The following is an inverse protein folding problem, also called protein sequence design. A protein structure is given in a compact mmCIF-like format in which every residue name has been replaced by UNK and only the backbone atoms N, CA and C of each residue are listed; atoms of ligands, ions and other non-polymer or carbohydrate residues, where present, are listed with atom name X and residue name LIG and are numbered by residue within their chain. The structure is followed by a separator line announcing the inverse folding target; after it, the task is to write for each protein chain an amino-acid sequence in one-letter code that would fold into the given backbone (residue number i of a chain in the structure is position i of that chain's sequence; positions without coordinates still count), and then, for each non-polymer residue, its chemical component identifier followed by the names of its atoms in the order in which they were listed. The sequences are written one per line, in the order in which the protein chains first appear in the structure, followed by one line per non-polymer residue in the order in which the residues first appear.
data_IF_570559560677
#
_entry.id   IF_570559560677
#
_cell.length_a   1.000
_cell.length_b   1.000
_cell.length_c   1.000
_cell.angle_alpha   90.00
_cell.angle_beta   90.00
_cell.angle_gamma   90.00
#
_symmetry.space_group_name_H-M   'P 1'
#
loop_
_entity.id
_entity.type
_entity.pdbx_description
1 polymer ?
#
# COMPACT_ATOMS: atom_id res chain seq x y z
N UNK A 1 -15.64 -12.19 -10.17
CA UNK A 1 -13.84 -13.00 -9.91
C UNK A 1 -14.51 -14.56 -9.33
N UNK A 2 -15.05 -13.95 -7.92
CA UNK A 2 -14.88 -15.14 -7.20
C UNK A 2 -16.01 -16.46 -7.50
N UNK A 3 -17.50 -16.15 -8.10
CA UNK A 3 -18.55 -17.12 -8.92
C UNK A 3 -17.28 -17.68 -10.03
N UNK A 4 -16.78 -16.81 -10.75
CA UNK A 4 -16.29 -17.49 -11.75
C UNK A 4 -15.19 -18.74 -11.20
N UNK A 5 -14.20 -18.26 -10.64
CA UNK A 5 -13.59 -19.39 -9.30
C UNK A 5 -14.27 -20.57 -8.92
N UNK A 6 -14.87 -19.90 -8.56
CA UNK A 6 -15.92 -21.33 -7.87
C UNK A 6 -16.55 -21.92 -8.53
N UNK A 7 -17.21 -21.73 -10.08
CA UNK A 7 -17.90 -22.28 -11.01
C UNK A 7 -16.56 -23.36 -11.93
N UNK A 8 -15.55 -22.30 -12.34
CA UNK A 8 -14.42 -22.91 -12.88
C UNK A 8 -13.59 -23.42 -12.63
N UNK A 9 -13.01 -23.74 -11.22
CA UNK A 9 -12.09 -23.71 -10.97
C UNK A 9 -10.72 -22.80 -10.51
N UNK A 10 -9.34 -23.14 -10.20
CA UNK A 10 -8.33 -22.79 -9.37
C UNK A 10 -7.79 -21.77 -11.11
N UNK A 11 -7.79 -22.14 -12.12
CA UNK A 11 -7.58 -21.02 -13.55
C UNK A 11 -8.51 -21.21 -14.34
N UNK A 12 -9.16 -19.80 -14.54
CA UNK A 12 -10.18 -19.61 -15.38
C UNK A 12 -9.69 -18.74 -16.89
N UNK A 13 -9.80 -18.93 -17.77
CA UNK A 13 -9.98 -18.38 -19.30
C UNK A 13 -10.82 -17.93 -19.49
N UNK A 14 -9.99 -16.14 -19.56
CA UNK A 14 -10.78 -14.84 -19.77
C UNK A 14 -10.78 -14.44 -20.89
N UNK A 15 -11.37 -13.35 -21.64
CA UNK A 15 -11.78 -12.85 -22.38
C UNK A 15 -11.90 -11.33 -21.95
N UNK A 16 -11.00 -10.53 -22.10
CA UNK A 16 -11.37 -9.30 -22.24
C UNK A 16 -11.26 -7.99 -23.23
N UNK A 17 -11.77 -7.98 -24.32
CA UNK A 17 -11.78 -7.55 -25.45
C UNK A 17 -10.89 -8.19 -26.21
N UNK A 18 -9.77 -7.90 -26.45
CA UNK A 18 -8.72 -9.01 -27.42
C UNK A 18 -7.64 -9.25 -26.58
N UNK A 19 -7.83 -9.16 -25.55
CA UNK A 19 -6.83 -9.47 -24.41
C UNK A 19 -7.00 -11.35 -24.08
N UNK A 20 -6.35 -11.93 -24.46
CA UNK A 20 -6.21 -13.20 -23.21
C UNK A 20 -6.17 -12.89 -21.52
N UNK A 21 -7.17 -12.94 -20.70
CA UNK A 21 -6.76 -12.92 -19.23
C UNK A 21 -7.54 -14.10 -18.76
N UNK A 22 -6.46 -14.98 -17.87
CA UNK A 22 -6.17 -15.66 -17.19
C UNK A 22 -6.75 -15.41 -15.72
N UNK A 23 -7.68 -15.61 -14.79
CA UNK A 23 -7.98 -15.44 -13.28
C UNK A 23 -7.45 -16.87 -12.82
N UNK A 24 -6.37 -16.89 -11.74
CA UNK A 24 -5.44 -17.48 -11.25
C UNK A 24 -5.73 -17.49 -9.59
N UNK A 25 -6.61 -18.30 -9.06
CA UNK A 25 -7.12 -18.69 -7.31
C UNK A 25 -5.90 -19.49 -6.57
N UNK A 26 -5.61 -20.78 -7.60
CA UNK A 26 -4.95 -21.51 -6.75
C UNK A 26 -3.41 -21.43 -6.37
N UNK A 27 -3.46 -21.15 -4.75
CA UNK A 27 -1.62 -21.06 -4.10
C UNK A 27 -0.74 -21.37 -5.18
N UNK A 28 -0.77 -22.56 -5.30
CA UNK A 28 0.61 -23.33 -5.87
C UNK A 28 0.65 -22.82 -7.02
N UNK A 29 -0.41 -22.25 -7.71
CA UNK A 29 -0.33 -21.82 -9.74
C UNK A 29 0.18 -20.44 -9.25
N UNK A 30 -0.23 -19.75 -8.22
CA UNK A 30 0.45 -18.39 -8.07
C UNK A 30 1.48 -18.27 -7.27
N UNK A 31 2.11 -19.00 -6.59
CA UNK A 31 3.77 -18.98 -6.23
C UNK A 31 4.27 -19.64 -7.44
N UNK A 32 3.89 -20.68 -8.34
CA UNK A 32 4.64 -20.80 -9.57
C UNK A 32 5.33 -19.69 -10.38
N UNK A 33 3.82 -18.81 -10.85
CA UNK A 33 3.46 -17.44 -10.96
C UNK A 33 4.65 -16.12 -10.66
N UNK A 34 4.63 -16.08 -9.58
CA UNK A 34 5.21 -15.05 -8.69
C UNK A 34 6.38 -15.29 -8.28
N UNK A 35 6.97 -16.56 -8.01
CA UNK A 35 8.10 -16.90 -6.90
C UNK A 35 9.13 -18.25 -7.85
N UNK A 36 8.59 -18.94 -8.52
CA UNK A 36 9.22 -20.12 -8.46
C UNK A 36 9.79 -19.85 -10.24
N UNK A 37 8.75 -19.51 -11.05
CA UNK A 37 9.14 -18.98 -12.68
C UNK A 37 9.02 -17.37 -12.65
N UNK A 38 9.01 -16.60 -11.90
CA UNK A 38 9.18 -14.96 -12.20
C UNK A 38 9.86 -14.62 -13.16
N UNK A 39 10.71 -14.98 -13.30
CA UNK A 39 11.44 -14.42 -15.13
C UNK A 39 10.73 -14.51 -16.32
N UNK A 40 9.71 -15.83 -16.39
CA UNK A 40 8.85 -16.22 -17.36
C UNK A 40 7.75 -15.02 -17.40
N UNK A 41 8.03 -14.47 -16.27
CA UNK A 41 6.59 -12.79 -16.30
C UNK A 41 6.62 -11.51 -16.19
N UNK A 42 6.34 -10.54 -16.45
CA UNK A 42 6.43 -9.40 -16.51
C UNK A 42 5.24 -8.52 -15.93
N UNK A 43 5.11 -7.29 -15.17
CA UNK A 43 3.96 -6.90 -15.11
C UNK A 43 3.27 -6.87 -16.38
N UNK A 44 1.60 -6.90 -15.51
CA UNK A 44 0.97 -6.84 -16.54
C UNK A 44 0.42 -5.00 -17.71
N UNK A 45 -0.07 -5.18 -18.58
CA UNK A 45 -0.43 -4.35 -19.33
C UNK A 45 -1.05 -3.02 -18.46
N UNK A 46 -1.45 -2.96 -17.43
CA UNK A 46 -2.13 -2.07 -17.08
C UNK A 46 -0.86 -1.15 -15.98
N UNK A 47 -0.42 -1.43 -15.25
CA UNK A 47 0.63 -1.37 -14.54
C UNK A 47 1.77 -0.41 -15.87
N UNK A 48 1.85 -1.07 -16.87
CA UNK A 48 2.33 -0.05 -17.91
C UNK A 48 2.07 0.75 -19.05
N UNK A 49 0.92 0.97 -18.44
CA UNK A 49 -0.34 2.07 -19.10
C UNK A 49 0.15 3.25 -18.46
N UNK A 50 0.85 3.51 -17.30
CA UNK A 50 0.99 4.72 -16.41
C UNK A 50 2.73 5.06 -16.33
N UNK A 51 3.75 5.32 -17.09
CA UNK A 51 5.04 5.53 -17.01
C UNK A 51 4.76 7.12 -17.17
N UNK A 52 3.50 7.49 -17.43
CA UNK A 52 3.80 9.38 -17.97
C UNK A 52 3.65 9.97 -15.93
N UNK A 53 3.07 9.18 -15.21
CA UNK A 53 3.27 9.63 -14.17
C UNK A 53 4.19 9.37 -12.73
N UNK A 54 4.80 7.62 -13.36
CA UNK A 54 5.21 7.02 -12.03
C UNK A 54 6.59 6.89 -12.97
N UNK A 55 7.04 7.04 -14.79
CA UNK A 55 8.06 7.06 -15.28
C UNK A 55 8.76 5.64 -15.11
N UNK A 56 9.70 5.38 -15.09
CA UNK A 56 10.62 3.87 -14.92
C UNK A 56 10.98 3.67 -13.76
N UNK A 57 10.13 4.43 -12.40
CA UNK A 57 10.29 3.62 -10.91
C UNK A 57 10.15 2.05 -10.72
N UNK A 58 10.37 1.67 -9.47
CA UNK A 58 9.89 0.18 -9.22
C UNK A 58 9.30 0.12 -9.73
N UNK A 59 7.94 0.18 -9.53
CA UNK A 59 6.41 -0.15 -10.15
C UNK A 59 6.54 -0.16 -12.02
N UNK A 60 7.02 0.16 -12.50
CA UNK A 60 6.54 0.23 -13.97
C UNK A 60 8.08 -0.59 -14.76
N UNK A 61 9.18 -0.32 -14.31
CA UNK A 61 10.20 -1.11 -14.95
C UNK A 61 9.91 -2.48 -14.97
N UNK A 62 10.90 -2.77 -16.04
CA UNK A 62 11.37 -4.09 -16.08
C UNK A 62 12.71 -4.84 -15.80
N UNK A 63 12.98 -6.39 -15.95
CA UNK A 63 14.48 -6.87 -16.56
C UNK A 63 15.16 -6.14 -15.28
N UNK A 64 16.53 -5.94 -15.91
CA UNK A 64 17.81 -6.05 -15.71
C UNK A 64 17.80 -4.44 -14.54
N UNK A 65 17.01 -3.83 -15.57
CA UNK A 65 16.53 -1.87 -15.04
C UNK A 65 16.17 -2.09 -13.68
N UNK A 66 15.14 -2.70 -14.08
CA UNK A 66 14.36 -2.92 -12.22
C UNK A 66 14.82 -3.65 -11.02
N UNK A 67 16.05 -4.68 -11.47
CA UNK A 67 16.91 -5.63 -10.71
C UNK A 67 18.11 -4.68 -10.56
N UNK A 68 18.60 -3.55 -11.28
CA UNK A 68 19.23 -2.84 -10.70
C UNK A 68 18.69 -1.91 -9.51
N UNK A 69 17.20 -1.33 -9.81
CA UNK A 69 16.55 -0.10 -9.42
C UNK A 69 16.69 -0.57 -8.07
N UNK A 70 15.86 -2.26 -7.81
CA UNK A 70 15.69 -2.30 -6.49
C UNK A 70 16.70 -2.97 -5.59
N UNK A 71 17.79 -3.74 -6.23
CA UNK A 71 19.30 -3.15 -5.70
C UNK A 71 19.64 -2.23 -4.53
N UNK A 72 19.32 -0.69 -5.69
CA UNK A 72 19.61 0.22 -5.18
C UNK A 72 18.69 0.95 -3.77
N UNK A 73 17.66 0.57 -4.40
CA UNK A 73 16.69 0.91 -3.40
C UNK A 73 16.43 -0.04 -1.88
N UNK A 74 16.76 -0.89 -1.83
CA UNK A 74 16.38 -2.01 -0.90
C UNK A 74 17.17 -2.00 0.50
N UNK A 75 18.46 -1.42 0.04
CA UNK A 75 19.21 -0.89 1.37
C UNK A 75 18.22 0.17 2.58
N UNK A 76 17.75 1.17 1.80
CA UNK A 76 16.59 2.41 2.46
C UNK A 76 15.63 1.38 2.96
N UNK A 77 15.24 -0.25 2.71
CA UNK A 77 14.31 -0.15 3.41
C UNK A 77 14.50 -1.82 4.15
N UNK A 78 15.81 -1.70 5.00
CA UNK A 78 16.44 -2.37 6.41
C UNK A 78 15.54 -2.02 7.44
N UNK A 79 15.61 -3.37 8.07
CA UNK A 79 14.87 -3.09 9.56
C UNK A 79 15.81 -1.73 10.36
N UNK A 80 16.63 -1.92 10.56
CA UNK A 80 17.78 -0.90 10.94
C UNK A 80 17.47 -0.01 10.22
N UNK A 81 17.01 0.31 9.11
CA UNK A 81 16.85 1.86 8.52
C UNK A 81 15.90 2.20 9.13
N UNK A 82 14.47 1.43 9.02
CA UNK A 82 13.02 1.76 9.35
C UNK A 82 12.74 2.03 10.43
N UNK A 83 13.78 1.72 11.43
CA UNK A 83 13.67 1.70 13.33
C UNK A 83 14.26 3.21 13.02
N UNK A 84 14.84 4.13 12.17
CA UNK A 84 15.24 5.32 12.67
C UNK A 84 13.91 6.23 11.97
N UNK A 85 13.16 5.70 11.16
CA UNK A 85 12.03 6.15 11.21
C UNK A 85 10.47 6.58 12.06
N UNK A 86 10.77 5.37 12.80
CA UNK A 86 9.52 5.36 14.36
C UNK A 86 9.64 6.96 14.95
N UNK A 87 10.28 7.37 15.48
CA UNK A 87 10.33 9.01 16.08
C UNK A 87 9.14 9.61 15.18
N UNK A 88 9.26 9.78 14.40
CA UNK A 88 8.99 10.41 12.65
C UNK A 88 7.29 9.98 12.74
N UNK A 89 6.99 8.27 12.93
CA UNK A 89 5.34 7.83 13.05
C UNK A 89 4.93 8.26 14.25
N UNK A 90 5.82 8.40 15.08
CA UNK A 90 5.26 8.86 16.02
C UNK A 90 4.89 10.62 16.34
N UNK A 91 6.02 11.23 15.95
CA UNK A 91 5.60 12.91 15.88
C UNK A 91 4.00 12.58 15.11
N UNK A 92 4.01 12.43 14.12
CA UNK A 92 3.01 13.00 12.91
C UNK A 92 1.88 12.18 13.46
N UNK A 93 1.97 11.43 13.84
CA UNK A 93 0.86 10.83 14.67
C UNK A 93 0.29 11.72 15.73
N UNK A 94 0.94 11.81 16.98
CA UNK A 94 0.67 12.91 17.96
C UNK A 94 0.22 14.20 17.36
N UNK A 95 0.32 14.73 16.64
CA UNK A 95 0.52 16.12 15.75
C UNK A 95 -0.98 15.94 15.27
N UNK A 96 -1.31 14.76 14.90
CA UNK A 96 -2.77 14.87 14.30
C UNK A 96 -3.89 14.14 15.52
N UNK A 97 -3.02 13.44 16.59
CA UNK A 97 -4.10 13.35 17.65
C UNK A 97 -4.50 14.69 18.50
N UNK A 98 -3.71 15.24 18.36
CA UNK A 98 -3.57 16.99 18.91
C UNK A 98 -4.49 17.86 18.41
N UNK A 99 -5.02 17.65 17.65
CA UNK A 99 -5.83 18.43 16.25
C UNK A 99 -7.41 17.63 17.11
N UNK A 100 -7.19 16.93 17.28
CA UNK A 100 -8.62 15.65 17.36
C UNK A 100 -9.56 16.45 18.69
N UNK A 101 -10.76 16.96 18.21
CA UNK A 101 -11.34 17.19 19.90
C UNK A 101 -12.53 16.04 20.15
N UNK A 102 -12.88 15.92 21.14
CA UNK A 102 -14.10 14.95 22.19
C UNK A 102 -15.10 15.89 20.91
N UNK A 103 -16.23 14.68 20.51
CA UNK A 103 -16.95 14.72 19.81
C UNK A 103 -16.81 15.09 18.37
N UNK A 104 -15.39 15.32 17.83
CA UNK A 104 -15.23 15.40 16.23
C UNK A 104 -16.14 14.42 15.49
N UNK A 105 -16.42 14.74 14.36
CA UNK A 105 -16.96 14.28 13.07
C UNK A 105 -15.94 14.11 12.20
N UNK A 106 -15.76 13.02 12.01
CA UNK A 106 -13.93 13.49 11.11
C UNK A 106 -14.46 11.96 9.79
N UNK A 107 -13.91 12.10 8.70
CA UNK A 107 -13.78 11.54 7.51
C UNK A 107 -12.41 10.37 8.20
N UNK A 108 -12.19 9.52 8.80
CA UNK A 108 -11.12 8.21 8.48
C UNK A 108 -10.10 8.34 7.70
N UNK A 109 -10.91 8.29 6.39
CA UNK A 109 -9.98 7.57 4.73
C UNK A 109 -9.17 8.66 4.89
N UNK A 110 -9.84 10.50 5.08
CA UNK A 110 -9.17 11.72 4.99
C UNK A 110 -7.58 11.72 6.21
N UNK A 111 -8.25 11.68 7.39
CA UNK A 111 -7.12 11.40 8.40
C UNK A 111 -5.92 10.56 8.45
N UNK A 112 -6.13 9.48 7.80
CA UNK A 112 -4.82 8.71 7.35
C UNK A 112 -4.52 8.84 6.29
N UNK A 113 -5.08 9.41 5.44
CA UNK A 113 -4.29 10.07 3.74
C UNK A 113 -3.47 11.25 4.51
N UNK A 114 -3.92 12.11 5.24
CA UNK A 114 -2.92 13.11 5.77
C UNK A 114 -2.15 12.69 6.51
N UNK A 115 -1.84 11.60 7.41
CA UNK A 115 -0.83 11.17 8.09
C UNK A 115 0.11 10.45 7.20
N UNK A 116 -0.31 9.62 6.78
CA UNK A 116 0.58 8.79 5.51
C UNK A 116 1.59 9.43 4.88
N UNK A 117 0.55 10.56 4.38
CA UNK A 117 1.60 11.96 3.19
C UNK A 117 2.25 13.15 3.98
N UNK A 118 1.81 12.81 5.64
CA UNK A 118 3.44 13.42 5.93
C UNK A 118 4.33 12.67 6.32
N UNK A 119 4.02 11.33 7.00
CA UNK A 119 4.87 10.70 7.08
C UNK A 119 5.83 10.38 5.73
N UNK A 120 5.40 9.83 4.71
CA UNK A 120 6.13 9.19 3.33
C UNK A 120 6.96 11.11 3.41
N UNK A 121 6.33 11.82 3.29
CA UNK A 121 7.13 13.21 3.21
C UNK A 121 8.65 13.38 3.86
N UNK A 122 8.14 13.27 5.11
CA UNK A 122 9.29 13.70 6.41
C UNK A 122 10.42 12.08 6.00
N UNK A 123 9.97 10.81 5.63
CA UNK A 123 11.14 9.94 5.71
C UNK A 123 11.33 9.79 4.39
N UNK A 124 11.11 10.20 3.32
CA UNK A 124 11.52 10.15 2.00
C UNK A 124 12.13 11.10 1.53
N UNK A 125 12.05 12.12 1.71
CA UNK A 125 12.52 14.09 1.46
C UNK A 125 12.58 14.72 2.96
N UNK A 126 12.94 14.27 3.90
CA UNK A 126 13.11 15.20 5.36
C UNK A 126 12.23 16.48 5.32
N UNK A 127 11.36 16.79 4.53
CA UNK A 127 10.17 18.24 4.03
C UNK A 127 9.19 17.42 5.34
N UNK A 128 8.72 18.88 5.46
CA UNK A 128 7.30 18.83 5.98
C UNK A 128 6.40 18.68 4.95
N UNK A 129 5.28 17.60 5.19
CA UNK A 129 4.37 17.38 4.01
C UNK A 129 3.12 18.66 4.31
N UNK A 130 3.05 19.19 4.80
CA UNK A 130 2.11 20.11 5.26
C UNK A 130 1.72 21.33 3.85
N UNK A 131 3.05 21.86 3.32
CA UNK A 131 3.34 23.37 2.57
C UNK A 131 2.50 22.60 1.05
N UNK A 132 2.48 20.92 0.68
CA UNK A 132 2.46 20.61 -0.50
C UNK A 132 1.42 19.33 -0.46
N UNK A 133 0.66 19.26 0.88
CA UNK A 133 -0.56 18.38 0.71
C UNK A 133 -1.05 18.39 -0.13
N UNK A 134 -2.24 19.49 -0.55
CA UNK A 134 -3.32 19.89 -1.15
C UNK A 134 -3.13 19.57 -2.67
N UNK A 135 -1.78 20.40 -3.29
CA UNK A 135 -1.70 20.07 -4.34
C UNK A 135 -1.26 18.63 -4.99
N UNK A 136 -0.70 17.61 -3.91
CA UNK A 136 -0.41 15.95 -3.85
C UNK A 136 -1.73 15.73 -3.70
N UNK A 137 -2.41 15.80 -3.04
CA UNK A 137 -4.18 15.26 -2.54
C UNK A 137 -4.56 15.84 -3.88
N UNK A 138 -4.52 16.68 -4.54
CA UNK A 138 -5.67 17.21 -5.88
C UNK A 138 -4.82 16.56 -7.06
N UNK A 139 -3.45 16.28 -7.40
CA UNK A 139 -2.60 15.73 -8.77
C UNK A 139 -3.08 13.99 -8.22
N UNK A 140 -2.47 13.49 -6.77
CA UNK A 140 -2.79 11.71 -7.16
C UNK A 140 -4.64 12.01 -7.88
N UNK A 141 -5.52 12.54 -7.00
CA UNK A 141 -7.17 12.17 -7.11
C UNK A 141 -7.05 12.04 -8.88
N UNK A 142 -6.52 13.12 -9.54
CA UNK A 142 -6.77 13.08 -11.10
C UNK A 142 -6.00 12.21 -11.83
N UNK A 143 -4.65 11.61 -11.18
CA UNK A 143 -3.96 10.68 -11.87
C UNK A 143 -4.87 9.23 -12.02
N UNK A 144 -5.89 9.07 -10.99
CA UNK A 144 -6.07 7.44 -10.49
C UNK A 144 -7.48 8.34 -11.47
N UNK A 145 -8.13 8.96 -10.99
CA UNK A 145 -9.55 8.80 -12.16
C UNK A 145 -8.54 8.70 -13.86
N UNK A 146 -8.01 9.76 -14.51
CA UNK A 146 -7.33 9.48 -15.59
C UNK A 146 -6.57 7.69 -15.43
N UNK A 147 -6.38 7.41 -14.82
CA UNK A 147 -5.90 5.70 -14.86
C UNK A 147 -6.79 4.94 -15.23
N UNK A 148 -7.94 5.30 -14.49
CA UNK A 148 -9.30 4.26 -14.39
C UNK A 148 -9.95 4.48 -15.97
N UNK A 149 -10.12 6.00 -16.19
CA UNK A 149 -10.78 6.51 -17.20
C UNK A 149 -9.93 5.46 -18.97
N UNK A 150 -8.74 5.42 -18.41
CA UNK A 150 -7.59 4.88 -19.43
C UNK A 150 -8.11 3.25 -19.50
N UNK A 151 -8.14 2.54 -18.42
CA UNK A 151 -7.75 1.22 -18.44
C UNK A 151 -9.31 0.45 -18.86
N UNK A 152 -10.63 1.74 -19.09
CA UNK A 152 -11.53 1.04 -19.53
C UNK A 152 -12.20 1.52 -20.69
N UNK A 153 -11.13 2.42 -21.38
CA UNK A 153 -11.43 3.00 -22.77
C UNK A 153 -10.59 1.85 -23.68
N UNK A 154 -11.73 1.59 -24.50
CA UNK A 154 -11.95 0.74 -25.94
C UNK A 154 -10.46 1.61 -26.56
N UNK A 155 -10.46 2.62 -27.12
CA UNK A 155 -9.20 3.31 -27.59
C UNK A 155 -8.73 4.27 -26.80
N UNK A 156 -7.66 4.33 -27.13
CA UNK A 156 -6.64 5.06 -26.13
C UNK A 156 -6.14 6.37 -26.90
N UNK A 157 -6.41 7.64 -26.59
CA UNK A 157 -5.74 8.58 -27.32
C UNK A 157 -4.52 8.84 -26.82
N UNK A 158 -3.27 9.00 -27.53
CA UNK A 158 -1.95 9.28 -26.99
C UNK A 158 -2.01 10.77 -26.16
N UNK A 159 -1.52 10.99 -25.33
CA UNK A 159 -1.55 11.98 -24.28
C UNK A 159 -1.19 13.54 -24.86
N UNK A 160 -0.36 13.84 -26.01
CA UNK A 160 -0.06 14.75 -26.60
C UNK A 160 -1.72 15.60 -27.11
N UNK A 161 -2.74 14.87 -27.33
CA UNK A 161 -3.28 14.93 -27.41
C UNK A 161 -4.01 15.68 -27.10
N UNK A 162 -4.14 16.78 -27.37
CA UNK A 162 -5.13 18.15 -25.93
C UNK A 162 -6.60 18.17 -25.63
N UNK A 163 -6.81 16.85 -25.49
CA UNK A 163 -8.30 16.26 -24.72
C UNK A 163 -8.39 17.28 -23.03
N UNK A 164 -9.70 17.50 -22.67
CA UNK A 164 -9.75 18.04 -21.16
C UNK A 164 -8.66 16.92 -19.98
N UNK A 165 -9.15 15.63 -20.40
CA UNK A 165 -8.54 14.81 -19.63
C UNK A 165 -6.96 14.53 -19.50
N UNK A 166 -6.30 14.65 -20.95
CA UNK A 166 -4.99 14.84 -20.88
C UNK A 166 -4.31 16.33 -20.37
N UNK A 167 -5.14 17.03 -20.65
CA UNK A 167 -4.32 18.57 -19.97
C UNK A 167 -4.81 18.36 -18.61
N UNK A 168 -5.47 18.26 -17.97
CA UNK A 168 -5.33 17.73 -16.60
C UNK A 168 -4.69 17.00 -16.34
N UNK A 169 -4.37 15.45 -16.29
CA UNK A 169 -3.09 14.46 -16.39
C UNK A 169 -2.33 15.08 -16.39
N UNK A 170 -1.76 15.65 -17.49
CA UNK A 170 -0.20 16.52 -17.62
C UNK A 170 0.12 17.98 -16.59
N UNK A 171 -0.98 18.33 -16.40
CA UNK A 171 -0.68 19.29 -15.47
C UNK A 171 -0.60 19.07 -13.68
N UNK A 172 -1.41 17.84 -13.46
CA UNK A 172 -0.97 17.01 -12.31
C UNK A 172 0.38 16.40 -12.41
N UNK A 173 1.01 16.08 -13.57
CA UNK A 173 1.94 15.15 -13.66
C UNK A 173 3.24 16.19 -13.30
N UNK A 174 2.71 17.42 -14.11
CA UNK A 174 3.58 18.68 -13.87
C UNK A 174 3.71 19.24 -12.55
N UNK A 175 2.92 19.20 -11.85
CA UNK A 175 2.50 19.77 -10.24
C UNK A 175 3.30 18.62 -9.33
N UNK A 176 3.60 17.32 -9.47
CA UNK A 176 3.98 16.89 -8.51
C UNK A 176 5.59 16.51 -9.37
N UNK A 177 5.92 16.86 -10.80
CA UNK A 177 7.58 16.60 -10.67
C UNK A 177 8.65 18.13 -10.03
N UNK A 178 7.12 19.05 -10.27
CA UNK A 178 8.01 20.57 -9.63
C UNK A 178 8.47 19.96 -8.35
N UNK A 179 7.70 19.12 -7.35
CA UNK A 179 8.03 19.41 -5.77
C UNK A 179 8.96 18.71 -5.63
N UNK A 180 8.99 17.40 -6.62
CA UNK A 180 10.02 16.13 -6.23
C UNK A 180 11.47 16.52 -7.28
N UNK A 181 11.23 17.73 -8.11
CA UNK A 181 12.34 17.78 -8.75
C UNK A 181 13.38 19.25 -7.61
N UNK A 182 12.25 19.74 -6.71
CA UNK A 182 12.81 20.50 -6.29
C UNK A 182 12.99 20.33 -4.71
N UNK A 183 12.44 18.78 -4.08
CA UNK A 183 13.73 18.13 -3.18
C UNK A 183 14.79 17.84 -3.87
N UNK A 184 14.84 17.50 -4.76
CA UNK A 184 16.16 17.03 -5.44
C UNK A 184 17.39 18.04 -5.33
N UNK A 185 16.70 19.14 -6.08
CA UNK A 185 17.24 20.52 -5.93
C UNK A 185 18.23 20.42 -4.61
N UNK A 186 17.06 21.13 -3.66
CA UNK A 186 17.44 21.47 -2.60
C UNK A 186 18.98 20.15 -1.62
N UNK A 187 18.21 18.85 -1.90
CA UNK A 187 19.45 18.18 -1.29
C UNK A 187 20.40 18.13 -1.66
N UNK A 188 20.39 18.41 -3.31
CA UNK A 188 21.63 18.45 -3.55
C UNK A 188 22.66 20.02 -3.55
N UNK A 189 22.07 20.51 -3.13
CA UNK A 189 22.79 21.98 -2.87
C UNK A 189 22.81 22.09 -1.54
N UNK A 190 22.13 21.21 -0.78
CA UNK A 190 22.19 20.96 1.13
C UNK A 190 23.58 20.00 1.40
N UNK A 191 24.87 20.96 1.85
CA UNK A 191 25.70 20.17 2.74
C UNK A 191 25.11 18.86 3.82
N UNK A 192 24.34 18.76 4.03
CA UNK A 192 23.61 18.28 5.15
C UNK A 192 22.99 17.01 5.00
N UNK A 193 24.25 16.07 5.45
CA UNK A 193 23.51 14.66 5.34
C UNK A 193 22.27 14.29 5.95
N UNK A 194 21.58 14.19 5.36
CA UNK A 194 20.11 13.19 6.13
C UNK A 194 20.44 12.10 5.75
N UNK A 195 19.60 11.08 7.01
CA UNK A 195 19.80 9.60 6.74
C UNK A 195 18.08 9.20 6.28
N UNK A 196 17.57 10.08 5.07
CA UNK A 196 16.05 9.70 4.44
C UNK A 196 16.56 9.29 3.24
N UNK A 197 15.15 8.53 2.95
CA UNK A 197 15.36 7.92 1.32
C UNK A 197 16.36 8.44 0.29
N UNK A 198 15.92 9.70 -0.25
CA UNK A 198 16.25 10.54 -1.30
C UNK A 198 17.36 10.44 -1.20
N UNK A 199 18.09 11.31 0.10
CA UNK A 199 19.84 10.83 0.13
C UNK A 199 20.42 9.68 0.13
N UNK A 200 19.56 8.90 0.78
CA UNK A 200 20.28 7.18 0.19
C UNK A 200 20.30 6.68 -1.49
N UNK A 201 19.33 7.03 -1.53
CA UNK A 201 19.30 7.35 -3.53
C UNK A 201 20.53 8.06 -4.11
N UNK A 202 20.53 9.35 -3.54
CA UNK A 202 21.76 10.44 -4.27
C UNK A 202 22.92 9.46 -3.97
N UNK A 203 23.21 8.81 -2.85
CA UNK A 203 24.52 8.00 -2.79
C UNK A 203 24.52 7.34 -2.57
N UNK A 204 23.71 6.03 -3.45
CA UNK A 204 23.76 4.95 -4.10
C UNK A 204 24.57 5.26 -5.37
N UNK A 205 25.29 4.54 -5.42
CA UNK A 205 25.96 3.64 -6.22
C UNK A 205 26.32 2.38 -6.90
N UNK A 206 26.34 1.83 -7.80
CA UNK A 206 26.13 0.54 -8.65
C UNK A 206 27.52 0.28 -8.45
N UNK A 207 27.92 -1.50 -7.93
CA UNK A 207 29.25 -1.89 -8.36
C UNK A 207 29.97 -1.45 -9.31
N UNK A 208 30.80 -1.51 -9.47
CA UNK A 208 31.61 -0.59 -10.55
C UNK A 208 30.99 0.29 -11.57
N UNK A 209 30.03 1.30 -11.09
CA UNK A 209 29.56 1.87 -12.07
C UNK A 209 29.93 3.48 -11.24
N UNK A 210 30.47 4.29 -12.89
CA UNK A 210 31.44 5.83 -12.15
C UNK A 210 29.69 6.74 -11.88
N UNK A 211 29.08 6.38 -12.19
CA UNK A 211 28.09 7.19 -11.60
C UNK A 211 26.95 7.02 -11.50
N UNK A 212 26.18 7.16 -10.11
CA UNK A 212 24.42 6.90 -9.48
C UNK A 212 23.31 7.38 -10.41
N UNK A 213 22.21 7.14 -9.64
CA UNK A 213 20.86 7.53 -10.20
C UNK A 213 21.38 9.06 -11.06
N UNK A 214 20.50 8.98 -12.27
CA UNK A 214 20.05 10.61 -13.22
C UNK A 214 18.78 11.51 -12.20
N UNK A 215 18.79 12.63 -12.40
CA UNK A 215 18.07 12.95 -11.61
C UNK A 215 16.28 12.63 -12.08
N UNK A 216 16.35 12.22 -13.26
CA UNK A 216 15.24 11.98 -14.28
C UNK A 216 14.40 10.28 -13.21
N UNK A 217 15.98 9.30 -13.15
CA UNK A 217 15.47 8.36 -12.13
C UNK A 217 14.98 8.44 -10.55
N UNK A 218 15.78 9.12 -10.39
CA UNK A 218 15.54 9.96 -8.64
C UNK A 218 14.24 10.25 -8.54
N UNK A 219 13.23 11.19 -9.75
CA UNK A 219 12.37 11.85 -9.64
C UNK A 219 11.29 10.29 -9.75
N UNK A 220 11.69 9.29 -11.13
CA UNK A 220 10.64 8.24 -11.05
C UNK A 220 10.79 7.49 -9.81
N UNK A 221 11.66 6.93 -9.39
CA UNK A 221 11.69 6.17 -7.82
C UNK A 221 11.31 6.66 -7.03
N UNK A 222 11.33 8.23 -6.40
CA UNK A 222 10.65 8.84 -5.58
C UNK A 222 9.14 9.27 -5.34
N UNK A 223 8.65 9.03 -7.08
CA UNK A 223 7.31 9.22 -7.30
C UNK A 223 6.62 7.99 -6.87
N UNK A 224 7.21 7.21 -7.45
CA UNK A 224 6.41 5.87 -7.18
C UNK A 224 6.87 5.45 -5.62
N UNK A 225 7.83 5.61 -4.81
CA UNK A 225 7.92 5.26 -3.68
C UNK A 225 7.12 5.83 -2.45
N UNK A 226 7.26 7.39 -3.12
CA UNK A 226 5.68 8.08 -2.39
C UNK A 226 4.44 7.95 -2.37
N UNK A 227 4.02 7.36 -3.84
CA UNK A 227 2.32 6.97 -4.12
C UNK A 227 1.98 6.15 -3.27
N UNK A 228 3.06 5.16 -3.62
CA UNK A 228 3.01 3.56 -3.59
C UNK A 228 3.01 3.46 -1.77
N UNK A 229 3.72 4.19 -1.08
CA UNK A 229 3.46 4.22 0.23
C UNK A 229 2.71 5.30 1.30
N UNK A 230 2.24 6.31 0.20
CA UNK A 230 1.03 6.62 1.14
C UNK A 230 -0.41 6.78 0.98
N UNK A 231 -0.45 5.90 -0.38
CA UNK A 231 -2.39 5.66 -0.16
C UNK A 231 -2.57 4.22 0.47
N UNK A 232 -1.71 3.62 0.28
CA UNK A 232 -2.06 2.20 0.31
C UNK A 232 -2.09 1.52 2.15
N UNK A 233 -1.04 2.62 2.46
CA UNK A 233 -1.00 2.49 4.05
C UNK A 233 -2.91 3.18 4.36
N UNK A 234 -2.70 4.17 3.95
CA UNK A 234 -3.85 4.89 4.57
C UNK A 234 -5.11 4.41 4.37
N UNK A 235 -5.02 3.58 3.09
CA UNK A 235 -6.06 2.58 3.50
C UNK A 235 -6.60 1.10 4.27
N UNK A 236 -4.86 0.56 4.23
CA UNK A 236 -5.12 -0.38 5.40
C UNK A 236 -5.69 0.03 6.32
N UNK A 237 -5.47 1.32 7.01
CA UNK A 237 -6.03 2.17 7.89
C UNK A 237 -7.42 1.68 8.12
N UNK A 238 -7.53 3.14 7.43
CA UNK A 238 -8.86 2.75 6.86
C UNK A 238 -9.67 1.76 6.97
N UNK A 239 -9.61 0.78 6.44
CA UNK A 239 -10.69 -0.37 6.51
C UNK A 239 -10.38 -0.90 7.79
N UNK A 240 -9.20 -1.07 8.55
CA UNK A 240 -9.11 -1.31 9.77
C UNK A 240 -9.95 -0.63 10.91
N UNK A 241 -10.19 0.60 10.38
CA UNK A 241 -11.34 1.11 11.81
C UNK A 241 -12.61 1.48 11.61
N UNK A 242 -12.78 0.97 10.13
CA UNK A 242 -14.15 0.49 9.56
C UNK A 242 -14.52 -0.81 10.00
N UNK A 243 -13.44 -1.58 10.10
CA UNK A 243 -13.58 -3.04 10.53
C UNK A 243 -14.08 -2.93 12.50
N UNK A 244 -12.88 -2.09 12.73
CA UNK A 244 -13.22 -2.12 14.61
C UNK A 244 -14.19 -1.39 15.01
N UNK A 245 -14.88 -0.14 14.19
CA UNK A 245 -16.11 0.36 14.62
C UNK A 245 -17.57 -0.56 14.46
N UNK A 246 -17.27 -1.48 13.78
CA UNK A 246 -18.30 -2.63 13.64
C UNK A 246 -18.19 -3.97 14.13
N UNK A 247 -16.51 -4.17 15.05
CA UNK A 247 -17.43 -4.96 16.06
C UNK A 247 -16.13 -4.83 17.18
N UNK A 248 -16.59 -4.25 17.65
CA UNK A 248 -16.55 -3.56 19.56
C UNK A 248 -15.65 -4.17 20.29
N UNK A 249 -16.20 -5.76 20.13
CA UNK A 249 -15.00 -6.74 21.07
C UNK A 249 -13.92 -6.50 20.51
N UNK A 250 -13.35 -6.72 19.71
CA UNK A 250 -12.24 -6.71 18.91
C UNK A 250 -11.79 -5.43 19.24
N UNK A 251 -12.27 -4.34 18.76
CA UNK A 251 -11.89 -2.62 19.27
C UNK A 251 -11.13 -2.56 20.61
N UNK A 252 -11.81 -3.18 21.48
CA UNK A 252 -11.65 -3.38 23.41
C UNK A 252 -10.82 -4.12 23.02
N UNK A 253 -10.68 -5.24 22.80
CA UNK A 253 -9.04 -5.85 22.88
C UNK A 253 -7.63 -5.23 22.51
N UNK A 254 -8.05 -4.62 21.19
CA UNK A 254 -6.70 -3.75 20.88
C UNK A 254 -6.79 -2.32 21.54
N UNK A 255 -7.78 -1.90 22.35
CA UNK A 255 -7.75 -0.96 23.52
C UNK A 255 -7.04 -0.93 24.85
N UNK A 256 -7.22 -2.19 25.18
CA UNK A 256 -6.54 -2.81 26.47
C UNK A 256 -5.37 -3.35 25.86
N UNK A 257 -4.90 -3.71 25.47
CA UNK A 257 -3.36 -3.71 24.20
C UNK A 257 -2.87 -2.58 24.45
N UNK A 258 -3.21 -1.66 23.75
CA UNK A 258 -2.47 -0.32 23.84
C UNK A 258 -2.49 0.03 25.59
N UNK A 259 -3.39 0.16 26.16
CA UNK A 259 -3.54 0.40 27.61
C UNK A 259 -2.19 -0.06 27.95
N UNK A 260 -2.10 -1.37 28.19
CA UNK A 260 -1.10 -2.01 28.85
C UNK A 260 0.37 -1.86 28.15
N UNK A 261 0.43 -1.56 27.25
CA UNK A 261 1.70 -1.95 26.61
C UNK A 261 1.99 -0.34 26.24
N UNK A 262 1.51 0.73 26.17
CA UNK A 262 1.82 2.28 25.98
C UNK A 262 1.75 3.24 27.43
N UNK A 263 0.59 2.30 28.35
CA UNK A 263 0.67 3.14 29.23
C UNK A 263 0.81 4.59 29.82
N UNK A 264 0.19 5.01 28.80
CA UNK A 264 -0.10 6.56 28.37
C UNK A 264 1.54 7.87 27.63
N UNK A 265 2.24 6.46 27.03
CA UNK A 265 3.26 7.10 26.82
C UNK A 265 3.46 7.27 25.25
N UNK A 266 4.08 7.26 24.56
CA UNK A 266 4.38 7.23 23.13
C UNK A 266 5.04 6.35 22.98
N UNK A 267 5.07 5.46 22.12
CA UNK A 267 5.52 3.86 21.65
C UNK A 267 6.87 4.41 20.87
N UNK A 268 7.57 3.00 21.22
CA UNK A 268 8.96 2.72 20.54
C UNK A 268 9.15 1.58 19.84
N UNK A 269 10.07 1.29 19.19
CA UNK A 269 10.49 -0.08 18.40
C UNK A 269 10.16 -1.38 19.50
N UNK A 270 10.98 -0.91 20.79
CA UNK A 270 10.44 -2.24 21.61
C UNK A 270 9.11 -2.80 21.60
N UNK A 271 8.24 -1.78 21.69
CA UNK A 271 6.99 -2.22 21.85
C UNK A 271 6.17 -2.97 20.34
N UNK A 272 6.57 -2.71 19.44
CA UNK A 272 5.82 -3.49 18.31
C UNK A 272 5.92 -5.01 18.73
N UNK A 273 7.06 -5.81 19.22
CA UNK A 273 6.75 -7.01 19.75
C UNK A 273 5.23 -7.58 20.75
N UNK A 274 5.17 -6.67 21.57
CA UNK A 274 3.90 -6.67 22.40
C UNK A 274 2.58 -6.44 21.86
N UNK A 275 2.93 -5.57 20.88
CA UNK A 275 0.81 -4.84 19.87
C UNK A 275 0.88 -6.31 19.09
N UNK A 276 0.62 -7.04 19.75
CA UNK A 276 0.24 -8.26 19.07
C UNK A 276 -1.63 -8.48 18.67
N UNK A 277 -2.31 -8.11 18.99
CA UNK A 277 -3.89 -7.85 18.51
C UNK A 277 -4.01 -6.61 17.83
N UNK A 278 -3.18 -5.63 17.60
CA UNK A 278 -3.20 -4.75 16.87
C UNK A 278 -2.34 -5.13 15.39
N UNK A 279 -1.60 -5.91 15.83
CA UNK A 279 -1.14 -6.56 14.29
C UNK A 279 -2.06 -7.39 13.22
N UNK A 280 -2.44 -8.36 14.37
CA UNK A 280 -3.39 -9.19 14.06
C UNK A 280 -4.82 -8.50 13.37
N UNK A 281 -5.01 -7.37 13.87
CA UNK A 281 -6.24 -6.55 13.55
C UNK A 281 -5.59 -6.22 11.74
N UNK A 282 -4.80 -6.06 11.85
CA UNK A 282 -4.15 -5.29 10.36
C UNK A 282 -3.94 -6.05 9.61
N UNK A 283 -3.42 -7.54 9.94
CA UNK A 283 -3.11 -8.89 8.84
C UNK A 283 -4.51 -9.07 8.86
N UNK A 284 -5.68 -9.41 9.53
CA UNK A 284 -7.16 -9.68 9.34
C UNK A 284 -7.69 -8.70 8.07
N UNK A 285 -7.66 -7.53 8.66
CA UNK A 285 -8.30 -6.12 7.91
C UNK A 285 -7.40 -6.42 6.18
N UNK A 286 -6.34 -6.44 5.75
CA UNK A 286 -5.76 -6.72 5.02
C UNK A 286 -6.18 -7.89 4.20
N UNK A 287 -6.69 -9.02 4.63
CA UNK A 287 -6.96 -10.26 4.21
C UNK A 287 -8.39 -10.01 3.40
N UNK A 288 -9.37 -9.26 4.33
CA UNK A 288 -10.74 -8.60 4.57
C UNK A 288 -10.86 -7.55 2.87
N UNK A 289 -10.01 -6.93 3.22
CA UNK A 289 -10.36 -5.64 2.53
C UNK A 289 -8.17 -5.01 1.68
N UNK A 290 -7.76 -5.63 1.14
CA UNK A 290 -6.13 -5.62 0.77
C UNK A 290 -6.52 -4.71 -0.03
N UNK A 291 -5.66 -3.54 -0.05
CA UNK A 291 -5.83 -2.13 -0.42
C UNK A 291 -5.30 -2.44 -1.95
N UNK A 292 -4.16 -3.30 -2.38
CA UNK A 292 -3.54 -3.86 -3.84
C UNK A 292 -4.73 -4.80 -3.91
N UNK A 293 -5.46 -4.66 -4.24
CA UNK A 293 -6.52 -6.05 -4.39
C UNK A 293 -6.48 -7.39 -5.27
N UNK A 294 -5.27 -7.20 -6.44
CA UNK A 294 -5.25 -7.93 -7.50
C UNK A 294 -3.76 -7.68 -7.94
N UNK A 295 -3.08 -9.33 -8.08
CA UNK A 295 -1.78 -9.19 -8.39
C UNK A 295 -1.67 -9.00 -10.08
N UNK A 296 -1.06 -8.50 -11.36
CA UNK A 296 -1.08 -9.41 -12.50
C UNK A 296 0.23 -9.46 -12.84
N UNK A 297 0.29 -10.27 -14.35
CA UNK A 297 1.44 -10.95 -14.69
C UNK A 297 1.16 -10.81 -15.91
N UNK A 298 1.98 -10.67 -16.56
CA UNK A 298 1.92 -11.34 -18.46
C UNK A 298 3.07 -11.67 -18.90
N UNK A 299 2.53 -13.19 -19.33
CA UNK A 299 3.75 -14.26 -19.91
C UNK A 299 4.82 -13.80 -20.91
N UNK A 300 5.72 -13.70 -20.98
CA UNK A 300 7.35 -13.23 -22.33
C UNK A 300 7.36 -14.47 -23.31
N UNK A 301 6.90 -15.45 -22.48
CA UNK A 301 7.01 -16.93 -23.43
C UNK A 301 5.63 -17.22 -23.49
N UNK A 302 5.73 -18.52 -24.50
CA UNK A 302 4.96 -19.41 -24.06
C UNK A 302 5.24 -20.36 -22.98
N UNK A 303 4.77 -20.94 -21.72
CA UNK A 303 4.54 -21.00 -20.94
C UNK A 303 3.58 -21.91 -20.77
N UNK A 304 3.95 -22.74 -19.36
CA UNK A 304 2.46 -23.83 -18.44
C UNK A 304 2.35 -23.04 -17.45
N UNK A 305 0.86 -22.91 -17.04
CA UNK A 305 0.30 -22.21 -15.77
C UNK A 305 -0.86 -23.03 -14.97
N UNK A 306 -0.24 -23.68 -14.13
CA UNK A 306 -1.43 -24.84 -13.45
C UNK A 306 -1.35 -25.79 -14.24
N UNK A 307 -0.66 -26.92 -15.26
CA UNK A 307 -1.63 -27.81 -16.13
C UNK A 307 -2.10 -27.32 -17.24
N UNK A 308 -1.56 -25.83 -17.97
CA UNK A 308 -2.44 -25.32 -18.73
C UNK A 308 -1.08 -24.79 -20.14
N UNK A 309 -1.17 -24.90 -20.91
CA UNK A 309 -0.36 -24.27 -22.24
C UNK A 309 -0.88 -22.75 -21.75
N UNK A 310 0.10 -21.56 -21.18
CA UNK A 310 -0.38 -20.22 -21.55
C UNK A 310 0.75 -19.52 -22.59
N UNK A 311 0.11 -18.84 -23.56
CA UNK A 311 1.01 -18.31 -24.61
C UNK A 311 1.57 -17.06 -24.34
N UNK A 312 2.16 -16.80 -24.78
CA UNK A 312 2.98 -15.59 -25.02
C UNK A 312 1.82 -14.43 -24.54
N UNK A 313 2.14 -13.42 -24.07
CA UNK A 313 1.22 -11.73 -23.69
C UNK A 313 -0.05 -12.35 -22.95
N UNK A 314 -0.47 -13.38 -22.44
CA UNK A 314 -1.86 -13.62 -22.11
C UNK A 314 -1.45 -13.04 -20.45
N UNK A 315 -2.35 -12.25 -20.21
CA UNK A 315 -2.49 -11.54 -18.79
C UNK A 315 -2.77 -12.37 -17.52
N UNK A 316 -1.94 -12.75 -16.67
CA UNK A 316 -2.76 -13.62 -15.56
C UNK A 316 -3.19 -12.43 -14.42
N UNK A 317 -4.36 -12.67 -13.89
CA UNK A 317 -4.98 -12.30 -12.47
C UNK A 317 -5.02 -12.62 -11.69
N UNK A 318 -3.84 -12.38 -10.52
CA UNK A 318 -4.68 -13.13 -9.12
C UNK A 318 -5.23 -12.51 -8.32
N UNK A 319 -6.27 -12.42 -7.65
CA UNK A 319 -7.41 -11.43 -7.10
C UNK A 319 -7.03 -12.12 -5.65
N UNK A 320 -6.05 -11.12 -5.19
CA UNK A 320 -6.08 -11.01 -3.36
C UNK A 320 -7.52 -11.19 -2.77
N UNK A 321 -8.38 -10.39 -3.14
CA UNK A 321 -9.75 -10.35 -2.60
C UNK A 321 -10.67 -11.63 -3.28
N UNK A 322 -10.13 -12.67 -3.62
CA UNK A 322 -10.64 -14.18 -3.98
C UNK A 322 -9.93 -14.63 -3.05
N UNK A 323 -8.65 -15.04 -3.62
CA UNK A 323 -7.91 -15.76 -2.76
C UNK A 323 -7.84 -15.83 -1.18
N UNK A 324 -7.27 -14.61 -0.67
CA UNK A 324 -7.62 -14.30 1.19
C UNK A 324 -8.99 -14.49 1.50
N UNK A 325 -9.67 -15.12 0.83
CA UNK A 325 -11.13 -15.86 1.48
C UNK A 325 -11.46 -17.06 0.88
N UNK A 326 -10.94 -17.91 0.13
CA UNK A 326 -11.43 -19.19 0.19
C UNK A 326 -11.29 -20.24 1.20
N UNK A 327 -12.59 -21.00 1.58
CA UNK A 327 -12.69 -21.38 2.91
C UNK A 327 -12.11 -22.48 2.87
N UNK A 328 -10.94 -23.05 2.11
CA UNK A 328 -10.14 -23.95 1.92
C UNK A 328 -8.79 -23.84 2.65
N UNK A 329 -9.04 -22.44 3.22
CA UNK A 329 -7.61 -21.91 4.03
C UNK A 329 -7.98 -21.13 4.69
N UNK A 330 -9.32 -20.36 5.25
CA UNK A 330 -10.02 -19.50 6.39
C UNK A 330 -10.87 -19.65 6.53
N UNK A 331 -11.34 -20.39 7.42
CA UNK A 331 -12.68 -20.78 8.08
C UNK A 331 -13.14 -19.72 8.22
N UNK A 332 -14.58 -19.93 8.29
CA UNK A 332 -15.16 -18.61 7.90
C UNK A 332 -14.58 -17.19 7.38
N UNK A 333 -14.50 -17.38 5.89
CA UNK A 333 -13.92 -16.57 5.31
C UNK A 333 -14.19 -15.01 5.37
N UNK A 334 -15.47 -14.71 5.25
CA UNK A 334 -16.01 -13.47 5.26
C UNK A 334 -16.40 -12.94 6.06
N UNK A 335 -15.72 -13.13 7.51
CA UNK A 335 -16.05 -12.43 8.90
C UNK A 335 -14.37 -12.27 9.18
N UNK A 336 -14.64 -11.51 9.87
CA UNK A 336 -13.54 -10.56 10.71
C UNK A 336 -13.07 -10.81 11.99
N UNK A 337 -12.29 -11.79 11.79
CA UNK A 337 -11.48 -12.56 13.19
C UNK A 337 -10.15 -12.75 13.55
N UNK A 338 -9.35 -11.67 13.81
CA UNK A 338 -8.23 -11.37 13.99
C UNK A 338 -8.01 -12.21 14.90
N UNK A 339 -8.67 -12.99 15.79
CA UNK A 339 -8.06 -14.34 16.22
C UNK A 339 -7.35 -15.58 15.60
N UNK A 340 -7.72 -15.64 14.15
CA UNK A 340 -6.93 -16.14 13.42
C UNK A 340 -5.82 -16.73 13.37
N UNK A 341 -4.80 -15.26 13.53
CA UNK A 341 -3.39 -14.92 13.23
C UNK A 341 -2.92 -15.34 14.63
N UNK A 342 -3.40 -15.45 15.86
CA UNK A 342 -2.69 -16.57 16.78
C UNK A 342 -1.93 -17.94 16.68
N UNK A 343 -1.18 -18.00 17.48
CA UNK A 343 -0.46 -19.53 17.05
C UNK A 343 0.11 -19.65 15.80
N UNK A 344 1.15 -18.76 14.90
CA UNK A 344 1.76 -18.40 13.83
C UNK A 344 0.65 -19.28 12.37
N UNK A 345 -0.27 -18.67 12.95
CA UNK A 345 -1.72 -19.44 11.70
C UNK A 345 -0.85 -19.10 10.23
N UNK A 346 0.05 -17.88 10.10
CA UNK A 346 0.56 -17.78 8.81
C UNK A 346 1.11 -18.24 8.57
N UNK A 347 2.18 -18.90 9.38
CA UNK A 347 3.09 -20.02 8.55
C UNK A 347 2.84 -21.21 8.64
N UNK A 348 1.37 -21.68 8.88
CA UNK A 348 0.13 -22.89 8.60
C UNK A 348 -0.59 -22.64 7.21
N UNK A 349 -0.27 -21.81 6.78
CA UNK A 349 -1.02 -21.77 4.95
C UNK A 349 0.08 -21.80 4.19
N UNK A 350 -0.97 -22.59 3.14
CA UNK A 350 0.62 -22.02 1.92
C UNK A 350 1.00 -21.62 1.44
N UNK A 351 1.94 -21.14 0.80
CA UNK A 351 2.70 -20.25 0.07
C UNK A 351 1.76 -19.48 -1.04
N UNK A 352 1.75 -18.16 -0.60
CA UNK A 352 1.00 -17.22 -1.88
C UNK A 352 -0.76 -17.59 -1.33
N UNK A 353 -1.29 -18.45 -0.47
CA UNK A 353 -2.73 -18.29 -0.09
C UNK A 353 -3.26 -17.18 0.86
N UNK A 354 -1.98 -16.06 1.21
CA UNK A 354 -2.11 -15.03 1.81
C UNK A 354 -0.65 -14.26 1.63
N UNK A 355 -1.11 -12.66 0.44
CA UNK A 355 -0.31 -12.75 -0.01
C UNK A 355 -0.40 -10.78 -0.35
N UNK A 356 -0.77 -10.09 1.06
CA UNK A 356 -1.35 -8.93 0.98
C UNK A 356 -0.05 -7.81 0.28
N UNK A 357 1.47 -7.95 0.35
CA UNK A 357 2.38 -7.58 -0.33
C UNK A 357 2.87 -8.13 -1.46
N UNK A 358 1.91 -9.18 -2.49
CA UNK A 358 2.70 -9.92 -3.56
C UNK A 358 3.35 -10.53 -2.62
N UNK A 359 4.18 -11.36 -3.89
CA UNK A 359 5.46 -12.58 -3.42
C UNK A 359 6.78 -12.46 -4.12
N UNK A 360 7.58 -13.01 -3.98
CA UNK A 360 8.25 -13.47 -4.53
C UNK A 360 9.28 -12.13 -5.06
N UNK A 361 10.29 -11.88 -6.00
CA UNK A 361 11.47 -11.26 -6.35
C UNK A 361 10.66 -9.92 -6.33
N UNK A 362 9.28 -9.95 -6.58
CA UNK A 362 8.68 -8.37 -6.31
C UNK A 362 7.66 -8.08 -5.14
N UNK A 363 8.31 -8.99 -4.32
CA UNK A 363 7.40 -8.47 -3.01
C UNK A 363 7.51 -6.77 -2.69
N UNK A 364 6.25 -6.40 -2.25
CA UNK A 364 6.50 -4.72 -1.64
C UNK A 364 7.52 -4.45 -0.90
N UNK A 365 8.52 -3.63 -1.31
CA UNK A 365 10.09 -3.48 -0.58
C UNK A 365 9.69 -2.41 0.87
N UNK A 366 8.33 -1.80 0.79
CA UNK A 366 7.94 -0.72 1.70
C UNK A 366 7.31 -2.18 2.96
N UNK A 367 6.75 -3.31 2.91
CA UNK A 367 6.04 -4.35 3.83
C UNK A 367 6.47 -4.02 5.46
N UNK A 368 8.05 -3.89 5.55
CA UNK A 368 8.15 -3.83 6.85
C UNK A 368 7.41 -2.42 7.21
N UNK A 369 8.20 -1.30 6.88
CA UNK A 369 8.01 -0.25 6.99
C UNK A 369 5.94 0.25 6.80
N UNK A 370 5.34 -0.34 6.06
CA UNK A 370 3.91 -0.06 6.05
C UNK A 370 3.11 -0.55 7.39
N UNK A 371 4.01 -2.11 8.12
CA UNK A 371 3.57 -2.66 9.16
C UNK A 371 3.88 -2.04 10.27
N UNK A 372 5.00 -1.70 10.11
CA UNK A 372 5.02 -0.65 11.67
C UNK A 372 4.85 0.74 11.56
N UNK A 373 4.63 1.70 10.65
CA UNK A 373 3.98 2.21 10.72
C UNK A 373 2.50 2.01 11.12
N UNK A 374 1.64 0.96 10.35
CA UNK A 374 0.23 0.93 10.66
C UNK A 374 0.44 0.78 11.97
N UNK A 375 1.01 -0.22 12.45
CA UNK A 375 0.58 -0.86 13.74
C UNK A 375 1.13 -0.11 15.19
N UNK A 376 1.83 1.26 15.15
CA UNK A 376 2.11 2.35 16.40
C UNK A 376 0.96 3.11 15.64
N UNK A 377 0.53 3.80 14.64
CA UNK A 377 -0.54 4.74 14.31
C UNK A 377 -1.48 4.51 14.82
N UNK A 378 -2.06 2.82 14.79
CA UNK A 378 -3.19 2.35 15.57
C UNK A 378 -2.87 2.29 16.59
N UNK A 379 -2.05 1.96 17.56
CA UNK A 379 -1.72 1.79 18.85
C UNK A 379 -2.04 3.09 19.51
N UNK A 380 -1.28 4.29 19.04
CA UNK A 380 -1.36 5.63 19.57
C UNK A 380 -2.48 5.80 19.54
N UNK A 381 -3.99 5.70 18.03
CA UNK A 381 -4.85 6.27 18.03
C UNK A 381 -5.62 5.45 19.13
N UNK A 382 -5.72 3.96 19.30
CA UNK A 382 -6.66 3.73 19.87
C UNK A 382 -6.24 4.02 21.83
N UNK A 383 -4.88 4.03 21.98
CA UNK A 383 -4.62 4.91 23.15
C UNK A 383 -5.01 6.00 23.87
N UNK A 384 -6.13 6.47 22.68
CA UNK A 384 -6.83 8.23 23.06
C UNK A 384 -8.27 8.39 22.92
N UNK A 385 -8.42 7.74 21.66
CA UNK A 385 -9.83 7.77 21.01
C UNK A 385 -10.11 6.50 20.67
N UNK A 386 -11.83 6.46 20.80
CA UNK A 386 -12.72 5.35 20.47
C UNK A 386 -13.65 5.98 19.12
N UNK A 387 -12.97 5.20 18.22
CA UNK A 387 -14.36 5.71 17.06
C UNK A 387 -15.44 4.88 17.00
N UNK A 388 -16.80 6.16 16.76
CA UNK A 388 -18.15 5.21 16.69
C UNK A 388 -18.88 5.65 15.33
N UNK A 389 -18.33 5.01 14.12
CA UNK A 389 -19.15 4.61 13.26
C UNK A 389 -20.61 5.59 13.01
N UNK A 390 -20.63 6.82 12.03
CA UNK A 390 -21.64 7.35 11.92
C UNK A 390 -23.19 6.43 11.23
N UNK A 391 -24.24 6.95 12.52
CA UNK A 391 -25.11 5.68 11.63
C UNK A 391 -25.54 5.94 10.16
N UNK A 392 -26.19 4.45 9.49
CA UNK A 392 -26.36 5.06 8.63
C UNK A 392 -26.00 5.07 7.06
N UNK A 393 -24.37 4.71 7.66
CA UNK A 393 -23.98 5.39 6.15
C UNK A 393 -23.82 3.74 5.29
N UNK A 394 -23.60 4.18 4.26
CA UNK A 394 -23.77 2.88 3.33
C UNK A 394 -22.16 2.57 2.85
N UNK A 395 -20.84 2.04 3.39
CA UNK A 395 -19.84 1.83 3.04
C UNK A 395 -19.92 0.94 2.08
N UNK A 396 -18.71 1.19 0.43
CA UNK A 396 -19.12 0.09 -0.09
C UNK A 396 -17.55 0.20 -0.61
N UNK A 397 -17.21 -1.31 -1.30
CA UNK A 397 -15.61 -1.13 -2.39
C UNK A 397 -15.54 -0.43 -3.24
N UNK A 398 -15.04 0.80 -3.13
CA UNK A 398 -14.44 1.36 -4.12
C UNK A 398 -13.61 1.00 -5.38
N UNK A 399 -13.48 0.20 -6.43
CA UNK A 399 -12.43 -0.31 -6.93
C UNK A 399 -11.76 0.77 -7.36
N UNK A 400 -10.66 0.85 -7.77
CA UNK A 400 -9.77 1.96 -8.29
C UNK A 400 -8.32 1.12 -8.73
N UNK A 401 -7.69 1.94 -8.64
CA UNK A 401 -6.05 1.23 -9.04
C UNK A 401 -5.76 0.79 -7.40
N UNK A 402 -6.54 1.26 -6.45
CA UNK A 402 -6.78 0.51 -5.19
C UNK A 402 -8.29 0.04 -4.78
N UNK A 403 -8.17 -0.29 -3.69
CA UNK A 403 -9.71 -0.93 -2.97
C UNK A 403 -9.72 0.42 -1.82
N UNK A 404 -11.02 1.26 -1.93
CA UNK A 404 -10.87 2.49 -1.16
C UNK A 404 -12.49 2.31 -0.99
N UNK A 405 -12.91 2.49 0.72
CA UNK A 405 -13.78 2.98 0.90
C UNK A 405 -14.86 3.66 0.20
N UNK A 406 -16.11 3.95 -0.34
CA UNK A 406 -17.01 4.99 -0.50
C UNK A 406 -18.18 4.82 0.15
N UNK A 407 -18.68 6.05 0.77
CA UNK A 407 -17.77 7.62 0.47
C UNK A 407 -16.64 7.96 0.96
N UNK A 408 -16.59 7.45 1.92
CA UNK A 408 -15.70 7.24 3.32
C UNK A 408 -15.72 6.84 4.07
N UNK A 409 -15.33 6.87 5.71
CA UNK A 409 -15.49 6.65 7.09
C UNK A 409 -15.76 7.57 7.69
N UNK A 410 -16.98 7.45 7.97
CA UNK A 410 -17.21 8.95 9.33
C UNK A 410 -17.59 8.05 10.24
N UNK A 411 -16.92 8.91 11.07
CA UNK A 411 -16.80 8.29 12.59
C UNK A 411 -16.90 9.62 13.48
N UNK A 412 -17.71 9.13 14.96
CA UNK A 412 -17.38 10.17 15.84
C UNK A 412 -16.93 9.98 16.86
N UNK A 413 -15.77 10.58 17.27
CA UNK A 413 -14.24 10.28 18.18
C UNK A 413 -14.96 10.65 19.76
N UNK A 414 -14.27 9.53 20.17
CA UNK A 414 -14.51 9.82 21.85
C UNK A 414 -13.61 9.40 22.59
N UNK A 415 -12.89 10.44 23.38
CA UNK A 415 -11.70 10.45 24.00
C UNK A 415 -11.90 9.13 25.06
N UNK A 416 -10.57 8.29 25.23
CA UNK A 416 -10.54 7.94 26.06
C UNK A 416 -9.56 8.26 27.18
N UNK A 417 -10.55 8.11 28.44
CA UNK A 417 -9.99 7.94 30.23
C UNK A 417 -8.99 7.44 30.38
N UNK A 418 -7.95 7.24 29.56
CA UNK A 418 -6.55 6.35 30.25
C UNK A 418 -5.87 6.93 31.52
N UNK A 419 -6.52 6.71 32.48
CA UNK A 419 -6.16 6.56 34.05
C UNK A 419 -4.55 5.61 34.12
N UNK A 420 -3.56 6.20 34.51
CA UNK A 420 -2.46 5.48 34.68
C UNK A 420 -2.57 4.90 35.71
N UNK A 421 -2.62 3.52 36.09
CA UNK A 421 -2.64 2.91 36.87
C UNK A 421 -1.57 3.32 38.05
N UNK A 422 -1.94 3.78 38.88
CA UNK A 422 -1.11 4.04 40.30
C UNK A 422 -0.85 2.69 40.54
N UNK A 423 0.27 2.35 40.36
CA UNK A 423 1.09 1.59 41.23
C UNK A 423 2.35 2.00 41.69
#
# INVERSE_FOLDING_TARGET
MREAAREYGGVVDLRFAFRKVWLVTEPAVIESVLVTNARLFRKHFALRLNPIVLGKGLLTSEGDFWLRQRRLAQPAFSRTQIAQYIPTFVDYTDRMLARWQPGDNRDVLQEMMALTLGIASKTLFGADGDAHAETVRTALNVTQEEFVRRLVRLVQLPVWVPTAGNRRLLRAVRDLDTIVYDFIRQRRASNVQTDDLLSRLLAARDEGAATGMSDKQLRDECLTIFLAGQETTALALSWTWYLLGQHLEVANRVYAEADAVLAGRKPTIDDLPRLKETEHVLLESMRLFPPAFIVGREALVDTEVGGFHCPRGTTILMPETVVHRDPRFFERPDEFLPERWRDDFEKKLPHCAYFPFGAGPRICIGNTFAMMEMTLALAMIAQRFQFTLDPGQNITMGVQFTLRPKPGVMTTLTPRNTTPSRN
#
